data_IF_691905887970
#
_entry.id   IF_691905887970
#
_cell.length_a   1.000
_cell.length_b   1.000
_cell.length_c   1.000
_cell.angle_alpha   90.00
_cell.angle_beta   90.00
_cell.angle_gamma   90.00
#
_symmetry.space_group_name_H-M   'P 1'
#
loop_
_entity.id
_entity.type
_entity.pdbx_description
1 polymer ?
#
# COMPACT_ATOMS: atom_id res chain seq x y z
N UNK A 1 -23.41 15.19 -6.38
CA UNK A 1 -23.58 14.17 -5.51
C UNK A 1 -24.32 14.43 -4.09
N UNK A 2 -25.50 14.05 -3.79
CA UNK A 2 -26.26 13.76 -2.71
C UNK A 2 -25.77 12.85 -1.42
N UNK A 3 -25.14 13.19 -0.58
CA UNK A 3 -24.91 12.18 0.22
C UNK A 3 -25.43 13.32 1.74
N UNK A 4 -25.58 11.86 2.43
CA UNK A 4 -25.86 12.46 4.03
C UNK A 4 -24.95 12.12 5.11
N UNK A 5 -24.61 13.34 5.59
CA UNK A 5 -23.66 13.55 6.72
C UNK A 5 -23.92 13.00 7.84
N UNK A 6 -23.19 11.99 8.34
CA UNK A 6 -22.68 11.03 8.97
C UNK A 6 -23.68 9.39 8.76
N UNK A 7 -23.94 9.30 7.67
CA UNK A 7 -25.03 8.42 6.93
C UNK A 7 -23.89 7.42 6.39
N UNK A 8 -23.73 6.03 5.45
CA UNK A 8 -22.88 5.80 4.67
C UNK A 8 -22.66 6.26 3.09
N UNK A 9 -21.52 6.93 2.85
CA UNK A 9 -20.68 7.05 2.10
C UNK A 9 -21.44 6.66 0.51
N UNK A 10 -21.71 7.30 -0.65
CA UNK A 10 -22.23 6.07 -1.96
C UNK A 10 -20.74 5.74 -2.20
N UNK A 11 -20.95 4.47 -2.91
CA UNK A 11 -19.70 3.87 -3.32
C UNK A 11 -19.23 4.12 -4.70
N UNK A 12 -18.52 5.29 -4.74
CA UNK A 12 -17.78 5.76 -6.24
C UNK A 12 -16.07 5.80 -6.08
N UNK A 13 -15.85 5.00 -4.81
CA UNK A 13 -14.43 5.01 -5.45
C UNK A 13 -13.47 5.02 -6.44
N UNK A 14 -14.34 4.15 -7.36
CA UNK A 14 -13.53 4.09 -8.96
C UNK A 14 -13.95 5.26 -9.15
N UNK A 15 -14.36 6.38 -9.27
CA UNK A 15 -14.46 7.86 -9.48
C UNK A 15 -14.15 8.44 -9.63
N UNK A 16 -13.80 8.54 -7.59
CA UNK A 16 -12.42 8.68 -6.83
C UNK A 16 -11.46 8.82 -7.33
N UNK A 17 -10.94 7.63 -7.51
CA UNK A 17 -9.52 7.20 -7.94
C UNK A 17 -9.50 7.73 -9.54
N UNK A 18 -10.15 7.58 -10.37
CA UNK A 18 -10.20 8.41 -11.84
C UNK A 18 -9.92 10.15 -11.53
N UNK A 19 -10.31 10.34 -10.74
CA UNK A 19 -10.41 11.70 -10.52
C UNK A 19 -8.84 12.00 -9.71
N UNK A 20 -8.24 11.37 -8.99
CA UNK A 20 -7.17 11.43 -8.12
C UNK A 20 -5.66 11.43 -9.50
N UNK A 21 -6.11 9.93 -10.40
CA UNK A 21 -5.06 10.32 -11.71
C UNK A 21 -4.95 11.21 -12.32
N UNK A 22 -6.06 12.32 -12.25
CA UNK A 22 -6.46 12.84 -13.33
C UNK A 22 -5.39 14.75 -12.58
N UNK A 23 -5.30 14.47 -11.00
CA UNK A 23 -5.00 15.44 -10.30
C UNK A 23 -5.66 16.43 -9.69
N UNK A 24 -7.39 15.58 -9.66
CA UNK A 24 -8.68 16.39 -9.16
C UNK A 24 -8.36 16.39 -7.20
N UNK A 25 -7.35 16.69 -6.63
CA UNK A 25 -7.55 16.36 -5.53
C UNK A 25 -7.77 17.62 -4.52
N UNK A 26 -7.98 17.95 -3.49
CA UNK A 26 -9.20 16.79 -2.61
C UNK A 26 -10.17 16.93 -3.12
N UNK A 27 -10.66 15.46 -3.36
CA UNK A 27 -12.41 15.07 -3.95
C UNK A 27 -12.98 15.50 -2.58
N UNK A 28 -14.18 15.98 -2.55
CA UNK A 28 -14.59 16.69 -1.22
C UNK A 28 -14.53 15.80 -0.10
N UNK A 29 -13.47 16.24 1.17
CA UNK A 29 -13.63 15.50 2.51
C UNK A 29 -15.24 15.34 2.87
N UNK A 30 -15.24 14.10 2.74
CA UNK A 30 -16.45 13.63 3.02
C UNK A 30 -16.85 13.14 4.25
N UNK A 31 -18.20 13.84 4.67
CA UNK A 31 -18.47 13.81 6.28
C UNK A 31 -19.82 12.59 6.09
N UNK A 32 -19.59 12.15 5.47
CA UNK A 32 -19.80 10.79 5.86
C UNK A 32 -18.78 9.02 6.43
N UNK A 33 -19.64 8.29 6.45
CA UNK A 33 -18.68 7.35 6.95
C UNK A 33 -18.78 6.01 5.68
N UNK A 34 -17.70 5.75 5.68
CA UNK A 34 -17.00 4.61 4.70
C UNK A 34 -17.97 3.75 4.81
N UNK A 35 -18.94 3.54 3.38
CA UNK A 35 -19.81 2.32 2.97
C UNK A 35 -18.81 0.88 3.27
N UNK A 36 -19.27 0.21 4.00
CA UNK A 36 -19.12 -1.26 3.83
C UNK A 36 -19.08 -1.59 2.51
N UNK A 37 -18.35 -2.51 1.89
CA UNK A 37 -18.92 -3.31 0.44
C UNK A 37 -20.31 -4.00 0.92
N UNK A 38 -21.27 -4.00 0.17
CA UNK A 38 -22.14 -4.50 0.03
C UNK A 38 -22.69 -6.15 0.01
N UNK A 39 -21.60 -6.59 -0.69
CA UNK A 39 -20.93 -8.02 -0.85
C UNK A 39 -19.83 -8.37 -0.42
N UNK A 40 -19.44 -8.03 0.39
CA UNK A 40 -18.00 -8.90 1.29
C UNK A 40 -18.45 -10.29 1.81
N UNK A 41 -17.64 -10.83 0.29
CA UNK A 41 -17.91 -12.35 0.83
C UNK A 41 -16.73 -12.76 0.94
N UNK A 42 -16.12 -13.42 2.48
CA UNK A 42 -14.69 -13.92 2.33
C UNK A 42 -14.75 -15.77 1.76
N UNK A 43 -13.32 -15.82 1.02
CA UNK A 43 -12.21 -15.15 0.37
C UNK A 43 -12.40 -14.11 -0.82
N UNK A 44 -12.04 -13.07 -1.36
CA UNK A 44 -12.16 -11.99 -2.17
C UNK A 44 -11.59 -12.69 -3.50
N UNK A 45 -13.00 -12.85 -4.66
CA UNK A 45 -12.14 -13.52 -5.59
C UNK A 45 -11.41 -12.53 -6.43
N UNK A 46 -10.06 -12.46 -6.98
CA UNK A 46 -9.14 -11.91 -7.87
C UNK A 46 -9.86 -11.09 -8.90
N UNK A 47 -9.97 -9.73 -9.17
CA UNK A 47 -10.74 -9.42 -10.15
C UNK A 47 -9.86 -9.59 -11.36
N UNK A 48 -10.30 -10.06 -12.52
CA UNK A 48 -10.20 -10.18 -13.88
C UNK A 48 -9.83 -8.63 -14.61
N UNK A 49 -8.16 -8.38 -13.99
CA UNK A 49 -8.39 -6.67 -15.36
C UNK A 49 -6.87 -6.08 -14.76
N UNK A 50 -6.05 -7.11 -13.79
CA UNK A 50 -5.15 -6.61 -13.20
C UNK A 50 -4.04 -6.67 -14.19
N UNK A 51 -3.47 -5.74 -15.64
CA UNK A 51 -2.33 -5.93 -16.30
C UNK A 51 -1.13 -5.40 -15.32
N UNK A 52 -1.00 -4.34 -14.38
CA UNK A 52 0.02 -3.93 -13.71
C UNK A 52 0.20 -4.82 -12.40
N UNK A 53 -0.46 -5.83 -12.41
CA UNK A 53 -0.59 -6.43 -10.78
C UNK A 53 -1.19 -7.60 -11.06
N UNK A 54 -1.10 -8.75 -11.81
CA UNK A 54 -1.88 -9.81 -12.21
C UNK A 54 -1.50 -11.06 -11.69
N UNK A 55 -0.98 -10.88 -10.62
CA UNK A 55 -0.56 -11.41 -9.49
C UNK A 55 -0.09 -10.95 -7.70
N UNK A 56 0.08 -10.02 -7.29
CA UNK A 56 0.02 -9.50 -6.50
C UNK A 56 -1.09 -9.36 -5.08
N UNK A 57 -1.46 -10.05 -5.55
CA UNK A 57 -2.60 -10.85 -4.38
C UNK A 57 -2.16 -12.07 -4.11
N UNK A 58 -1.53 -12.47 -5.13
CA UNK A 58 -1.53 -14.04 -4.63
C UNK A 58 -0.12 -14.05 -3.50
N UNK A 59 0.10 -14.86 -2.97
CA UNK A 59 1.03 -14.82 -1.48
C UNK A 59 1.78 -16.24 -1.77
N UNK A 60 1.23 -16.98 -2.58
CA UNK A 60 1.60 -18.18 -2.79
C UNK A 60 2.59 -18.60 -4.00
N UNK A 61 2.21 -16.96 -5.27
CA UNK A 61 2.91 -17.15 -6.22
C UNK A 61 4.10 -15.96 -6.24
N UNK A 62 4.28 -15.35 -7.21
CA UNK A 62 5.49 -14.60 -7.14
C UNK A 62 5.88 -13.67 -5.92
N UNK A 63 4.56 -13.24 -5.34
CA UNK A 63 4.90 -12.17 -4.33
C UNK A 63 5.63 -13.26 -3.06
N UNK A 64 5.48 -14.64 -2.80
CA UNK A 64 6.06 -15.54 -1.64
C UNK A 64 7.74 -15.37 -1.72
N UNK A 65 8.55 -15.13 -3.37
CA UNK A 65 9.72 -15.04 -3.48
C UNK A 65 10.22 -13.66 -3.57
N UNK A 66 9.43 -12.56 -3.79
CA UNK A 66 9.98 -11.56 -3.89
C UNK A 66 10.57 -10.44 -2.53
N UNK A 67 11.59 -9.91 -2.83
CA UNK A 67 12.67 -9.54 -1.90
C UNK A 67 13.31 -10.78 -0.82
N UNK A 68 12.82 -11.94 -0.96
CA UNK A 68 13.21 -13.01 -0.13
C UNK A 68 15.06 -13.58 -0.49
N UNK A 69 15.35 -13.62 -1.27
CA UNK A 69 16.99 -13.55 -1.43
C UNK A 69 17.26 -13.79 -3.32
N UNK A 70 18.27 -13.82 -3.90
CA UNK A 70 19.12 -13.97 -4.99
C UNK A 70 18.57 -14.27 -5.93
N UNK A 71 17.76 -12.93 -7.00
CA UNK A 71 17.27 -13.50 -8.15
C UNK A 71 18.70 -12.81 -9.19
N UNK A 72 19.77 -13.68 -9.73
CA UNK A 72 20.97 -13.65 -10.26
C UNK A 72 21.34 -12.39 -10.79
N UNK A 73 20.70 -11.05 -11.08
CA UNK A 73 21.21 -10.12 -11.89
C UNK A 73 21.66 -9.28 -10.92
N UNK A 74 22.58 -8.68 -11.13
CA UNK A 74 23.61 -7.79 -10.44
C UNK A 74 23.41 -6.41 -9.56
N UNK A 75 21.85 -6.05 -9.66
CA UNK A 75 21.12 -4.67 -9.37
C UNK A 75 20.23 -5.06 -8.25
N UNK A 76 19.86 -6.35 -8.14
CA UNK A 76 18.76 -6.46 -7.09
C UNK A 76 19.51 -7.18 -5.67
N UNK A 77 18.71 -6.64 -4.53
CA UNK A 77 18.90 -6.47 -3.15
C UNK A 77 17.80 -6.93 -2.21
N UNK A 78 18.39 -7.92 -1.84
CA UNK A 78 17.80 -8.62 -0.64
C UNK A 78 17.74 -7.69 0.44
N UNK A 79 16.48 -8.18 1.23
CA UNK A 79 15.84 -7.47 2.36
C UNK A 79 17.00 -7.39 3.46
N UNK A 80 17.70 -8.22 3.96
CA UNK A 80 18.83 -8.85 4.23
C UNK A 80 20.57 -7.83 3.72
N UNK A 81 20.22 -7.18 2.58
CA UNK A 81 21.51 -6.30 1.94
C UNK A 81 20.86 -5.04 2.07
N UNK A 82 19.41 -4.55 2.00
CA UNK A 82 19.03 -3.49 2.35
C UNK A 82 19.59 -2.91 4.11
N UNK A 83 19.19 -3.99 4.91
CA UNK A 83 19.02 -3.56 6.51
C UNK A 83 20.77 -3.58 6.72
N UNK A 84 21.07 -4.19 5.96
CA UNK A 84 22.97 -4.66 6.12
C UNK A 84 23.83 -3.24 5.91
N UNK A 85 23.37 -2.00 5.24
CA UNK A 85 23.64 -1.03 5.07
C UNK A 85 23.63 0.10 6.12
N UNK A 86 23.04 -0.17 7.42
CA UNK A 86 23.14 0.13 8.64
C UNK A 86 23.75 -0.74 9.67
N UNK A 87 23.65 -0.33 10.73
CA UNK A 87 23.88 -1.17 11.74
C UNK A 87 22.67 -1.80 12.54
N UNK A 88 22.94 -3.09 12.59
CA UNK A 88 21.66 -3.94 12.47
C UNK A 88 20.69 -3.14 14.42
N UNK A 89 19.74 -3.11 13.98
CA UNK A 89 18.79 -2.47 14.99
C UNK A 89 18.62 -0.87 15.06
N UNK A 90 19.44 -0.40 14.42
CA UNK A 90 19.26 1.04 13.80
C UNK A 90 18.08 1.97 13.38
N UNK A 91 17.47 0.71 12.04
CA UNK A 91 16.96 1.33 11.54
C UNK A 91 15.15 0.93 12.69
N UNK A 92 14.64 2.55 12.63
CA UNK A 92 13.58 2.29 14.13
C UNK A 92 12.20 2.80 12.64
N UNK A 93 12.17 3.47 12.07
CA UNK A 93 10.71 4.09 10.89
C UNK A 93 11.46 3.92 9.42
N UNK A 94 10.39 3.50 8.72
CA UNK A 94 10.68 4.11 7.09
C UNK A 94 9.38 3.72 6.82
N UNK A 95 9.58 4.25 5.44
CA UNK A 95 8.20 4.84 4.47
C UNK A 95 8.46 4.41 3.06
N UNK A 96 7.36 3.89 2.70
CA UNK A 96 7.39 2.48 1.43
C UNK A 96 6.43 3.22 0.62
N UNK A 97 7.02 4.09 -0.59
CA UNK A 97 6.07 4.89 -1.38
C UNK A 97 5.47 3.86 -2.61
N UNK A 98 4.35 3.78 -2.52
CA UNK A 98 3.63 3.12 -3.61
C UNK A 98 3.82 1.39 -3.63
N UNK A 99 3.58 1.18 -2.31
CA UNK A 99 4.31 -0.81 -2.35
C UNK A 99 3.90 -1.29 -2.85
N UNK A 100 2.26 -0.70 -3.80
CA UNK A 100 1.33 -1.82 -4.14
C UNK A 100 0.94 -3.08 -2.32
N UNK A 101 1.05 -4.50 -2.98
CA UNK A 101 -0.03 -5.05 -1.67
C UNK A 101 1.40 -5.09 -0.38
N UNK A 102 1.95 -4.38 -0.17
CA UNK A 102 3.49 -3.86 0.90
C UNK A 102 4.12 -5.60 1.12
N UNK A 103 4.56 -5.87 0.27
CA UNK A 103 5.85 -7.11 0.43
C UNK A 103 7.02 -6.65 0.67
N UNK A 104 7.42 -5.21 0.19
CA UNK A 104 8.64 -4.97 1.07
C UNK A 104 8.60 -4.84 2.79
N UNK A 105 7.66 -4.25 2.62
CA UNK A 105 7.38 -4.02 4.23
C UNK A 105 7.18 -5.34 5.13
N UNK A 106 6.00 -6.16 4.48
CA UNK A 106 5.97 -7.16 5.11
C UNK A 106 7.80 -8.03 5.76
N UNK A 107 8.63 -7.69 4.62
CA UNK A 107 9.96 -8.57 4.71
C UNK A 107 10.51 -7.28 5.83
N UNK A 108 10.00 -6.26 5.91
CA UNK A 108 10.97 -5.52 6.81
C UNK A 108 10.48 -6.09 8.47
N UNK A 109 8.92 -6.27 8.13
CA UNK A 109 8.45 -6.41 9.36
C UNK A 109 8.90 -8.27 9.96
N UNK A 110 9.34 -8.79 9.27
CA UNK A 110 10.11 -9.83 9.65
C UNK A 110 11.02 -10.01 10.21
N UNK A 111 12.00 -9.02 9.84
CA UNK A 111 12.57 -9.06 10.85
C UNK A 111 12.96 -7.55 11.90
N UNK A 112 11.69 -7.67 12.68
CA UNK A 112 11.20 -6.52 13.41
C UNK A 112 11.61 -4.88 12.69
N UNK A 113 11.64 -4.71 11.65
CA UNK A 113 11.83 -3.11 11.27
C UNK A 113 10.07 -2.51 11.06
N UNK A 114 9.65 -1.81 11.30
CA UNK A 114 8.69 -0.97 11.38
C UNK A 114 8.82 -0.07 10.06
N UNK A 115 7.72 -0.25 9.00
CA UNK A 115 7.89 0.61 7.70
C UNK A 115 6.28 0.91 7.51
N UNK A 116 6.08 2.01 6.92
CA UNK A 116 4.57 2.43 6.98
C UNK A 116 4.40 2.90 5.31
N UNK A 117 3.43 2.36 4.53
CA UNK A 117 3.55 2.04 3.34
C UNK A 117 2.44 3.23 2.86
N UNK A 118 2.71 3.33 1.64
CA UNK A 118 1.86 3.94 0.68
C UNK A 118 1.28 3.27 -0.48
N UNK A 119 -0.31 2.71 -0.62
CA UNK A 119 -0.78 2.74 -1.84
C UNK A 119 -1.85 3.11 -1.92
N UNK A 120 -2.53 3.54 -3.37
CA UNK A 120 -3.35 3.71 -4.37
C UNK A 120 -4.64 2.72 -4.32
N UNK A 121 -5.77 2.37 -3.92
CA UNK A 121 -6.64 1.04 -4.57
C UNK A 121 -7.03 1.41 -5.49
N UNK A 122 -5.57 1.53 -6.80
CA UNK A 122 -6.30 1.63 -8.16
C UNK A 122 -6.60 0.51 -8.61
N UNK A 123 -8.25 0.36 -9.01
CA UNK A 123 -9.36 -0.66 -9.60
C UNK A 123 -9.12 -1.95 -8.28
N UNK A 124 -8.86 -1.73 -7.09
CA UNK A 124 -8.35 -3.15 -5.97
C UNK A 124 -8.23 -2.77 -4.74
N UNK A 125 -8.80 -3.68 -3.95
CA UNK A 125 -8.55 -3.09 -2.49
C UNK A 125 -6.85 -3.22 -1.92
N UNK A 126 -6.42 -2.84 -2.06
CA UNK A 126 -4.73 -2.55 -1.60
C UNK A 126 -4.11 -1.89 0.04
N UNK A 127 -5.32 -1.11 0.06
CA UNK A 127 -4.94 -0.79 1.37
C UNK A 127 -5.86 -1.57 2.36
N UNK A 128 -6.98 -2.40 2.47
CA UNK A 128 -7.73 -3.33 3.10
C UNK A 128 -6.64 -4.50 3.15
N UNK A 129 -6.26 -5.60 1.78
CA UNK A 129 -5.27 -6.15 1.80
C UNK A 129 -3.76 -5.95 2.65
N UNK A 130 -3.49 -4.57 2.62
CA UNK A 130 -2.00 -4.18 3.18
C UNK A 130 -2.24 -4.57 4.61
N UNK A 131 -3.51 -3.71 5.27
CA UNK A 131 -4.05 -4.08 6.67
C UNK A 131 -4.45 -4.99 7.15
N UNK A 132 -4.40 -6.15 6.48
CA UNK A 132 -5.03 -7.65 6.94
C UNK A 132 -3.31 -8.64 7.15
N UNK A 133 -2.58 -7.84 6.06
CA UNK A 133 -0.46 -8.55 6.34
C UNK A 133 -0.37 -8.15 7.44
N UNK A 134 -0.94 -7.18 8.55
CA UNK A 134 -0.62 -6.49 9.69
C UNK A 134 0.13 -5.47 9.45
N UNK A 135 0.38 -4.79 8.58
CA UNK A 135 1.33 -3.51 8.12
C UNK A 135 -0.07 -2.38 8.23
N UNK A 136 1.15 -0.97 7.92
CA UNK A 136 0.46 0.01 8.51
C UNK A 136 -0.03 0.75 6.76
N UNK A 137 -1.17 0.30 6.23
CA UNK A 137 -1.33 1.34 5.23
C UNK A 137 -1.37 3.03 5.02
N UNK A 138 -0.83 3.48 4.44
CA UNK A 138 -1.20 5.39 4.26
C UNK A 138 -1.97 5.03 3.06
N UNK A 139 -3.49 5.33 2.89
CA UNK A 139 -4.31 6.08 2.01
C UNK A 139 -3.63 7.86 1.44
N UNK A 140 -2.75 7.13 0.51
CA UNK A 140 -2.23 8.72 -0.08
C UNK A 140 -2.56 8.52 -1.64
N UNK A 141 -3.02 9.79 -2.28
CA UNK A 141 -2.62 10.40 -3.71
C UNK A 141 -1.33 10.46 -4.12
N UNK A 142 -1.43 10.58 -5.52
CA UNK A 142 0.09 11.02 -6.23
C UNK A 142 0.23 12.60 -6.20
N UNK A 143 -0.66 13.05 -5.96
CA UNK A 143 0.16 14.56 -5.47
C UNK A 143 -0.03 14.99 -4.02
N UNK A 144 -0.45 14.55 -3.11
CA UNK A 144 -0.31 14.49 -1.80
C UNK A 144 1.66 14.58 -1.46
N UNK A 145 1.87 15.67 -0.76
CA UNK A 145 3.09 15.95 0.08
C UNK A 145 3.22 15.50 1.09
N UNK A 146 4.25 14.51 1.66
CA UNK A 146 4.36 14.08 3.31
C UNK A 146 5.37 15.04 3.43
N UNK A 147 4.97 16.11 4.92
CA UNK A 147 5.51 16.92 4.98
C UNK A 147 6.57 17.06 6.47
N UNK A 148 6.93 15.98 5.72
CA UNK A 148 8.05 15.07 7.19
C UNK A 148 9.54 15.85 6.81
N UNK A 149 10.32 16.28 8.02
CA UNK A 149 11.25 17.10 8.12
C UNK A 149 12.28 16.11 7.68
N UNK A 150 13.46 16.69 7.18
CA UNK A 150 14.66 15.38 6.47
C UNK A 150 15.20 14.65 7.98
N UNK A 151 15.91 13.23 7.97
CA UNK A 151 15.94 12.61 8.76
C UNK A 151 14.46 12.03 9.70
N UNK A 152 13.69 12.07 9.15
CA UNK A 152 12.49 11.84 9.65
C UNK A 152 12.00 10.20 9.44
N UNK A 153 12.52 9.70 8.47
CA UNK A 153 12.84 8.16 8.20
C UNK A 153 14.41 7.90 7.98
N UNK A 154 14.55 6.53 8.60
CA UNK A 154 15.82 5.85 8.49
C UNK A 154 15.95 4.89 7.32
N UNK A 155 14.70 4.57 6.54
CA UNK A 155 14.79 4.33 5.14
C UNK A 155 13.45 4.77 4.08
N UNK A 156 13.08 5.28 2.90
CA UNK A 156 12.38 5.51 2.19
C UNK A 156 12.83 4.78 1.23
N UNK A 157 11.42 4.00 0.51
CA UNK A 157 11.55 2.95 -0.61
C UNK A 157 10.79 3.31 -1.53
#
# INVERSE_FOLDING_TARGET
>A
MSYKVNGSCPDDELLAQKLLLKGCEPLPRRHCRPAAPSEYVEPYTLPKGFDDCKACFDLEGPEKIRWAGSVGSGLDFSIDKVLAVKKPGTIRIGLDIGGGVATFVVRMKERNTTIVTTSMNLNGHFNTFIASRGVVPLYISISQRLPFFDNTFDIVH
#
